data_IF_632191527746
#
_entry.id   IF_632191527746
#
_cell.length_a   1.000
_cell.length_b   1.000
_cell.length_c   1.000
_cell.angle_alpha   90.00
_cell.angle_beta   90.00
_cell.angle_gamma   90.00
#
_symmetry.space_group_name_H-M   'P 1'
#
loop_
_entity.id
_entity.type
_entity.pdbx_description
1 polymer ?
#
# COMPACT_ATOMS: atom_id res chain seq x y z
N UNK A 1 -9.48 -14.99 -21.78
CA UNK A 1 -9.14 -15.04 -21.13
C UNK A 1 -9.37 -13.39 -19.77
N UNK A 2 -10.00 -14.00 -18.56
CA UNK A 2 -10.26 -13.00 -18.13
C UNK A 2 -8.69 -12.45 -17.11
N UNK A 3 -8.20 -11.15 -17.70
CA UNK A 3 -7.13 -11.13 -16.90
C UNK A 3 -7.21 -10.40 -15.48
N UNK A 4 -5.97 -10.94 -14.57
CA UNK A 4 -6.22 -11.29 -13.23
C UNK A 4 -5.52 -9.94 -12.49
N UNK A 5 -5.60 -9.15 -11.71
CA UNK A 5 -4.79 -8.75 -10.93
C UNK A 5 -3.80 -8.77 -9.83
N UNK A 6 -3.15 -7.75 -10.21
CA UNK A 6 -1.69 -7.97 -9.11
C UNK A 6 -1.66 -6.74 -8.03
N UNK A 7 -1.79 -6.90 -7.04
CA UNK A 7 -1.33 -5.72 -5.99
C UNK A 7 -0.15 -6.49 -5.32
N UNK A 8 0.52 -5.72 -5.40
CA UNK A 8 1.55 -5.32 -4.21
C UNK A 8 2.03 -4.55 -3.16
N UNK A 9 1.94 -4.88 -1.96
CA UNK A 9 2.29 -4.07 -1.46
C UNK A 9 2.12 -3.88 0.27
N UNK A 10 2.11 -3.23 1.01
CA UNK A 10 2.18 -3.22 2.60
C UNK A 10 0.59 -3.69 2.99
N UNK A 11 1.05 -4.61 4.07
CA UNK A 11 -0.39 -5.09 5.05
C UNK A 11 -0.13 -4.80 6.39
N UNK A 12 -1.24 -3.90 7.11
CA UNK A 12 -0.45 -3.48 8.32
C UNK A 12 -2.43 -3.83 9.10
N UNK A 13 -2.42 -4.11 10.40
CA UNK A 13 -2.94 -4.12 11.45
C UNK A 13 -3.25 -2.94 11.94
N UNK A 14 -4.32 -1.97 11.49
CA UNK A 14 -4.35 -0.74 12.56
C UNK A 14 -5.14 -0.73 13.82
N UNK A 15 -4.57 0.05 14.47
CA UNK A 15 -4.46 -0.09 15.94
C UNK A 15 -5.25 1.64 16.11
N UNK A 16 -6.28 1.85 16.61
CA UNK A 16 -7.41 2.70 16.27
C UNK A 16 -7.36 2.96 17.93
N UNK A 17 -6.74 4.18 18.62
CA UNK A 17 -7.80 4.67 19.91
C UNK A 17 -7.96 5.57 19.82
N UNK A 18 -9.67 6.10 20.50
CA UNK A 18 -10.58 6.87 20.38
C UNK A 18 -10.12 7.48 21.29
N UNK A 19 -10.10 9.04 21.38
CA UNK A 19 -9.57 9.62 22.78
C UNK A 19 -10.24 11.19 22.64
N UNK A 20 -10.41 11.90 23.70
CA UNK A 20 -11.02 13.30 24.04
C UNK A 20 -10.35 14.38 23.34
N UNK A 21 -9.15 13.75 23.26
CA UNK A 21 -8.02 15.05 22.19
C UNK A 21 -6.81 14.34 21.90
N UNK A 22 -5.83 14.75 21.10
CA UNK A 22 -4.52 13.95 20.94
C UNK A 22 -3.54 14.66 22.38
N UNK A 23 -3.34 13.60 22.80
CA UNK A 23 -1.82 13.89 24.10
C UNK A 23 -0.80 15.20 23.50
N UNK A 24 -0.65 16.21 24.59
CA UNK A 24 0.59 16.76 24.24
C UNK A 24 1.46 15.85 24.61
N UNK A 25 3.06 16.70 24.41
CA UNK A 25 4.19 15.78 24.91
C UNK A 25 4.39 15.83 25.95
N UNK A 26 4.94 14.47 26.28
CA UNK A 26 4.91 14.25 27.84
C UNK A 26 3.62 14.03 28.68
N UNK A 27 2.34 13.87 27.97
CA UNK A 27 1.44 13.56 28.51
C UNK A 27 0.58 12.10 28.74
N UNK A 28 0.11 11.59 29.57
CA UNK A 28 -1.35 10.47 29.15
C UNK A 28 -2.28 10.89 29.42
N UNK A 29 -2.82 10.00 28.78
CA UNK A 29 -4.48 10.63 28.77
C UNK A 29 -5.05 9.27 28.75
N UNK A 30 -6.45 9.01 28.90
CA UNK A 30 -7.25 7.66 29.25
C UNK A 30 -7.61 7.82 27.63
N UNK A 31 -7.74 6.32 26.97
CA UNK A 31 -8.44 6.06 25.85
C UNK A 31 -10.36 6.11 26.34
N UNK A 32 -10.58 6.63 24.96
CA UNK A 32 -12.32 6.60 25.41
C UNK A 32 -12.41 4.78 24.73
N UNK A 33 -11.89 4.48 23.90
CA UNK A 33 -12.27 2.92 22.89
C UNK A 33 -10.69 2.55 21.82
N UNK A 34 -10.68 1.60 21.49
CA UNK A 34 -9.72 1.35 20.83
C UNK A 34 -10.32 0.04 19.99
N UNK A 35 -10.19 -0.23 18.82
CA UNK A 35 -10.23 -0.90 17.54
C UNK A 35 -9.44 -1.84 16.80
N UNK A 36 -9.08 -2.61 16.24
CA UNK A 36 -8.51 -2.47 15.35
C UNK A 36 -9.02 -3.22 13.86
N UNK A 37 -8.68 -2.66 12.98
CA UNK A 37 -8.77 -3.39 11.42
C UNK A 37 -7.54 -3.35 10.54
N UNK A 38 -7.82 -4.54 9.71
CA UNK A 38 -7.00 -4.87 9.02
C UNK A 38 -6.91 -3.56 7.55
N UNK A 39 -5.34 -3.08 7.48
CA UNK A 39 -5.35 -2.01 6.92
C UNK A 39 -3.47 -2.29 5.87
N UNK A 40 -3.12 -1.26 5.56
CA UNK A 40 -2.35 -0.76 4.98
C UNK A 40 -2.88 -1.36 3.39
N UNK A 41 -2.07 -0.14 2.34
CA UNK A 41 -2.22 0.76 1.20
C UNK A 41 -2.24 -0.59 0.27
N UNK A 42 -1.74 -1.65 0.32
CA UNK A 42 -2.01 -2.53 -0.53
C UNK A 42 -2.74 -3.61 -0.64
N UNK A 43 -3.09 -3.87 0.97
CA UNK A 43 -3.93 -5.01 1.12
C UNK A 43 -5.51 -3.95 1.48
N UNK A 44 -5.40 -2.77 1.21
CA UNK A 44 -6.74 -2.37 0.82
C UNK A 44 -7.70 -2.16 -0.60
N UNK A 45 -6.49 -2.20 -1.42
CA UNK A 45 -6.81 -1.93 -2.56
C UNK A 45 -6.53 -3.21 -2.85
N UNK A 46 -6.35 -4.01 -3.02
CA UNK A 46 -6.64 -5.60 -3.12
C UNK A 46 -8.09 -5.94 -2.53
N UNK A 47 -8.25 -5.75 -1.21
CA UNK A 47 -9.52 -6.37 -0.98
C UNK A 47 -10.87 -5.60 -1.44
N UNK A 48 -10.45 -3.89 -1.63
CA UNK A 48 -11.62 -2.89 -2.70
C UNK A 48 -11.96 -3.71 -3.61
N UNK A 49 -10.17 -3.80 -4.95
CA UNK A 49 -10.72 -4.89 -6.42
C UNK A 49 -11.67 -5.90 -6.00
N UNK A 50 -11.09 -7.14 -5.65
CA UNK A 50 -12.03 -8.16 -4.82
C UNK A 50 -13.22 -7.76 -4.66
N UNK A 51 -13.55 -6.86 -3.91
CA UNK A 51 -15.19 -6.51 -3.73
C UNK A 51 -16.09 -6.03 -4.57
N UNK A 52 -15.20 -5.66 -6.17
CA UNK A 52 -15.75 -5.34 -7.14
C UNK A 52 -16.29 -6.56 -8.15
N UNK A 53 -15.65 -7.66 -7.67
CA UNK A 53 -15.60 -9.06 -8.41
C UNK A 53 -14.47 -9.05 -9.49
N UNK A 54 -12.87 -8.55 -9.18
CA UNK A 54 -11.94 -8.92 -9.75
C UNK A 54 -11.20 -10.06 -9.60
N UNK A 55 -10.38 -10.91 -10.32
CA UNK A 55 -9.33 -11.77 -9.38
C UNK A 55 -8.14 -11.08 -9.27
N UNK A 56 -7.81 -11.29 -7.63
CA UNK A 56 -6.83 -10.56 -7.44
C UNK A 56 -5.58 -11.33 -6.69
N UNK A 57 -3.98 -11.05 -7.15
CA UNK A 57 -3.28 -11.79 -6.47
C UNK A 57 -2.36 -10.98 -5.61
N UNK A 58 -2.53 -10.79 -4.32
CA UNK A 58 -1.48 -10.47 -3.89
C UNK A 58 -0.04 -10.38 -3.13
N UNK A 59 1.19 -10.09 -3.54
CA UNK A 59 2.24 -9.79 -3.53
C UNK A 59 2.56 -9.17 -2.24
N UNK A 60 3.10 -9.83 -0.71
CA UNK A 60 3.05 -8.96 0.54
C UNK A 60 3.56 -9.99 1.41
N UNK A 61 4.30 -9.37 2.58
CA UNK A 61 4.82 -9.92 4.08
C UNK A 61 3.73 -9.59 5.52
N UNK A 62 3.86 -10.71 6.11
CA UNK A 62 3.47 -10.49 7.30
C UNK A 62 4.25 -11.38 7.91
N UNK A 63 4.37 -10.71 9.32
CA UNK A 63 5.05 -11.86 10.39
C UNK A 63 4.31 -13.46 10.55
N UNK A 64 5.22 -14.21 11.57
CA UNK A 64 4.34 -15.35 12.02
C UNK A 64 3.56 -14.47 13.36
N UNK A 65 3.08 -14.53 13.44
CA UNK A 65 2.14 -13.41 14.56
C UNK A 65 0.40 -13.48 14.59
N UNK A 66 0.06 -12.94 15.16
CA UNK A 66 -1.72 -12.65 15.26
C UNK A 66 -1.96 -11.15 14.62
N UNK A 67 -1.43 -10.40 14.07
CA UNK A 67 -1.85 -9.61 13.18
C UNK A 67 -1.64 -9.79 11.61
N UNK A 68 -0.38 -10.71 11.71
CA UNK A 68 -0.52 -11.93 10.26
C UNK A 68 -1.58 -12.39 10.09
N UNK A 69 -1.62 -13.07 10.95
CA UNK A 69 -3.27 -14.07 10.72
C UNK A 69 -4.63 -13.27 10.28
N UNK A 70 -4.50 -12.28 11.18
CA UNK A 70 -5.75 -11.05 10.95
C UNK A 70 -5.63 -11.04 9.64
N UNK A 71 -4.62 -9.97 8.93
CA UNK A 71 -4.50 -9.22 7.89
C UNK A 71 -4.33 -10.60 6.86
N UNK A 72 -4.16 -11.94 6.83
CA UNK A 72 -4.07 -12.83 5.92
C UNK A 72 -5.72 -13.40 5.59
N UNK A 73 -6.36 -13.36 6.75
CA UNK A 73 -8.34 -14.35 6.78
C UNK A 73 -8.61 -12.34 6.39
N UNK A 74 -8.48 -11.46 6.60
CA UNK A 74 -9.49 -10.72 5.98
C UNK A 74 -9.22 -10.29 4.45
N UNK A 75 -7.90 -10.50 3.81
CA UNK A 75 -7.51 -10.82 2.39
C UNK A 75 -8.36 -12.16 1.63
N UNK A 76 -8.10 -13.26 2.42
CA UNK A 76 -8.86 -14.25 2.27
C UNK A 76 -10.96 -14.33 2.12
N UNK A 77 -11.12 -13.73 3.19
CA UNK A 77 -12.54 -13.36 3.33
C UNK A 77 -12.68 -12.53 2.16
N UNK A 78 -11.74 -11.34 1.44
CA UNK A 78 -12.42 -10.62 0.25
C UNK A 78 -12.10 -11.60 -0.89
N UNK A 79 -11.90 -12.52 -0.87
CA UNK A 79 -11.70 -13.46 -1.79
C UNK A 79 -10.10 -13.30 -2.60
N UNK A 80 -9.06 -12.26 -2.40
CA UNK A 80 -7.80 -12.37 -2.93
C UNK A 80 -7.07 -13.65 -2.46
N UNK A 81 -6.27 -13.97 -3.40
CA UNK A 81 -5.52 -14.82 -3.76
C UNK A 81 -4.29 -14.31 -2.86
N UNK A 82 -4.05 -15.53 -1.67
CA UNK A 82 -2.73 -14.95 -0.79
C UNK A 82 -1.46 -15.56 -1.55
N UNK A 83 -1.80 -16.45 -2.30
CA UNK A 83 -0.06 -17.44 -2.39
C UNK A 83 0.47 -17.22 -2.01
N UNK A 84 1.04 -15.81 -2.59
CA UNK A 84 2.50 -14.56 -2.32
C UNK A 84 2.45 -13.60 -1.17
N UNK A 85 1.33 -14.08 0.10
CA UNK A 85 1.47 -13.34 1.03
C UNK A 85 2.81 -14.46 2.18
N UNK A 86 3.75 -13.60 2.07
CA UNK A 86 5.00 -14.57 2.71
C UNK A 86 4.85 -14.60 4.25
N UNK A 87 5.32 -14.95 4.87
CA UNK A 87 5.60 -14.61 6.39
C UNK A 87 7.16 -14.47 6.49
N UNK A 88 7.74 -13.57 6.96
CA UNK A 88 8.91 -13.06 7.10
C UNK A 88 9.44 -13.02 8.25
N UNK A 89 10.67 -12.91 8.94
CA UNK A 89 11.46 -12.69 10.39
C UNK A 89 10.87 -11.77 11.24
N UNK A 90 10.50 -10.69 10.82
CA UNK A 90 10.20 -9.60 11.56
C UNK A 90 8.43 -9.76 11.69
N UNK A 91 7.95 -9.01 12.58
CA UNK A 91 6.67 -9.07 13.05
C UNK A 91 5.88 -8.27 12.03
N UNK A 92 4.65 -8.63 11.41
CA UNK A 92 3.56 -7.47 10.72
C UNK A 92 3.90 -5.61 11.27
N UNK A 93 3.48 -5.45 10.14
CA UNK A 93 2.91 -4.21 9.89
C UNK A 93 2.26 -3.56 10.94
N UNK A 94 1.97 -2.51 12.12
CA UNK A 94 1.45 -2.02 12.35
C UNK A 94 0.62 -0.40 12.21
N UNK A 95 0.01 -0.01 12.48
CA UNK A 95 -0.24 1.81 12.55
C UNK A 95 -1.12 1.64 13.91
N UNK A 96 -0.95 2.49 14.68
CA UNK A 96 -1.03 2.88 16.22
C UNK A 96 -1.11 4.34 15.69
N UNK A 97 -2.93 4.84 15.68
CA UNK A 97 -3.88 5.88 15.48
C UNK A 97 -4.41 6.44 16.71
N UNK A 98 -4.40 7.85 16.86
CA UNK A 98 -5.06 8.39 17.89
C UNK A 98 -5.91 9.22 16.98
N UNK A 99 -7.35 9.08 17.76
CA UNK A 99 -8.19 9.59 16.79
C UNK A 99 -9.13 10.34 18.11
N UNK A 100 -9.50 12.05 17.59
CA UNK A 100 -10.72 12.58 18.29
C UNK A 100 -11.88 12.97 17.68
N UNK A 101 -12.70 13.11 18.55
CA UNK A 101 -14.59 13.52 17.74
C UNK A 101 -14.29 14.71 16.86
N UNK A 102 -13.56 15.40 16.73
CA UNK A 102 -12.99 15.98 15.45
C UNK A 102 -12.96 15.50 14.38
N UNK A 103 -12.15 14.09 14.39
CA UNK A 103 -11.96 13.46 13.43
C UNK A 103 -10.24 13.93 12.52
N UNK A 104 -9.74 14.62 13.93
CA UNK A 104 -8.24 15.08 13.53
C UNK A 104 -7.22 13.32 14.08
N UNK A 105 -6.30 13.34 13.57
CA UNK A 105 -5.47 12.12 14.12
C UNK A 105 -3.79 12.22 13.67
N UNK A 106 -3.26 11.02 14.84
CA UNK A 106 -2.03 11.17 14.78
C UNK A 106 -1.81 9.73 14.45
N UNK A 107 -0.84 9.50 13.28
CA UNK A 107 -0.47 7.80 13.05
C UNK A 107 0.99 7.88 13.55
N UNK A 108 1.45 6.95 13.52
CA UNK A 108 2.44 5.85 13.61
C UNK A 108 2.78 4.64 13.06
N UNK A 109 3.93 4.35 11.93
CA UNK A 109 3.46 3.12 11.76
C UNK A 109 4.75 2.22 11.39
N UNK A 110 4.88 1.12 12.13
CA UNK A 110 5.98 0.50 12.31
C UNK A 110 5.77 -1.04 10.85
N UNK A 111 6.57 -0.38 10.12
CA UNK A 111 6.61 -1.27 8.29
C UNK A 111 6.45 -2.77 8.91
N UNK A 112 7.41 -3.49 9.85
CA UNK A 112 7.58 -4.69 10.12
C UNK A 112 7.67 -5.49 9.02
N UNK A 113 7.07 -6.66 8.55
CA UNK A 113 7.29 -7.54 7.87
C UNK A 113 7.44 -6.74 6.29
N UNK A 114 6.95 -5.86 6.26
CA UNK A 114 6.80 -5.21 4.86
C UNK A 114 7.81 -4.40 4.24
N UNK A 115 8.99 -4.12 5.27
CA UNK A 115 10.05 -3.96 4.66
C UNK A 115 11.23 -5.27 4.52
N UNK A 116 10.57 -6.52 4.68
CA UNK A 116 11.64 -7.71 4.32
C UNK A 116 11.12 -8.07 3.29
N UNK A 117 10.34 -7.41 2.25
CA UNK A 117 9.91 -7.34 0.84
C UNK A 117 11.04 -6.94 -0.20
N UNK A 118 11.45 -8.24 -0.51
CA UNK A 118 12.72 -8.73 -1.57
C UNK A 118 12.05 -8.83 -2.97
N UNK A 119 13.63 -8.52 -3.84
CA UNK A 119 12.73 -9.08 -5.41
C UNK A 119 12.65 -10.90 -5.79
N UNK A 120 13.26 -11.37 -4.23
CA UNK A 120 13.08 -13.06 -4.48
C UNK A 120 11.86 -13.90 -4.21
N UNK A 121 10.89 -12.30 -3.49
CA UNK A 121 9.52 -12.59 -3.40
C UNK A 121 8.47 -12.51 -4.46
N UNK A 122 9.33 -12.28 -5.46
CA UNK A 122 8.35 -12.16 -7.14
C UNK A 122 8.33 -13.85 -7.67
N UNK A 123 7.03 -13.74 -8.10
CA UNK A 123 7.25 -15.23 -8.81
C UNK A 123 7.97 -14.84 -9.64
N UNK A 124 8.49 -16.48 -10.26
CA UNK A 124 9.55 -17.39 -10.98
C UNK A 124 8.47 -17.61 -12.54
N UNK A 125 7.24 -18.33 -12.15
CA UNK A 125 6.37 -18.65 -13.09
C UNK A 125 5.71 -17.99 -14.08
N UNK A 126 6.24 -18.28 -15.21
CA UNK A 126 5.76 -17.44 -16.64
C UNK A 126 4.41 -17.45 -16.65
N UNK A 127 3.75 -18.30 -16.55
CA UNK A 127 2.09 -18.09 -16.39
C UNK A 127 1.66 -17.96 -15.42
N UNK A 128 1.96 -17.59 -14.57
CA UNK A 128 1.81 -16.50 -13.58
C UNK A 128 1.43 -15.01 -14.16
N UNK A 129 2.80 -14.72 -14.39
CA UNK A 129 3.09 -13.25 -15.19
C UNK A 129 1.68 -13.08 -16.63
N UNK A 130 1.40 -14.21 -17.49
CA UNK A 130 1.14 -13.88 -18.55
C UNK A 130 -1.15 -13.98 -18.34
N UNK A 131 -1.07 -14.22 -16.61
CA UNK A 131 -2.57 -14.25 -16.40
C UNK A 131 -2.27 -12.76 -15.71
N UNK A 132 -1.65 -11.85 -16.11
CA UNK A 132 -1.65 -10.15 -15.36
C UNK A 132 -1.82 -9.34 -16.29
N UNK A 133 -3.29 -8.89 -15.92
CA UNK A 133 -3.40 -7.57 -16.98
C UNK A 133 -2.97 -5.98 -16.18
N UNK A 134 -2.96 -6.07 -15.11
CA UNK A 134 -2.66 -5.09 -14.49
C UNK A 134 -1.54 -4.81 -13.28
N UNK A 135 -0.79 -4.56 -12.77
CA UNK A 135 0.14 -4.28 -11.48
C UNK A 135 -0.29 -3.23 -10.48
N UNK A 136 -0.77 -3.18 -9.04
CA UNK A 136 -1.19 -2.04 -8.81
C UNK A 136 -0.23 -1.90 -7.82
N UNK A 137 0.73 -0.77 -7.21
CA UNK A 137 1.56 -0.86 -6.44
C UNK A 137 1.68 0.36 -5.77
N UNK A 138 2.24 0.90 -4.35
CA UNK A 138 2.59 1.78 -3.60
C UNK A 138 4.11 1.94 -3.46
N UNK A 139 3.98 3.17 -2.46
CA UNK A 139 5.39 3.20 -1.53
C UNK A 139 5.28 3.07 -0.27
N UNK A 140 4.77 2.11 0.22
CA UNK A 140 4.86 1.35 1.76
C UNK A 140 5.93 0.64 1.52
N UNK A 141 6.33 -0.02 0.89
CA UNK A 141 7.66 -1.11 0.69
C UNK A 141 8.77 -0.75 0.15
N UNK A 142 10.13 -1.38 0.26
CA UNK A 142 10.87 -0.77 -0.27
C UNK A 142 11.15 -0.63 -1.25
N UNK A 143 11.47 0.54 -1.80
CA UNK A 143 11.83 0.93 -3.32
C UNK A 143 12.80 0.35 -4.29
N UNK A 144 13.76 -0.68 -3.80
CA UNK A 144 14.34 -2.25 -4.37
C UNK A 144 13.39 -3.00 -4.95
N UNK A 145 12.34 -3.43 -4.01
CA UNK A 145 11.30 -4.47 -4.74
C UNK A 145 10.37 -3.84 -5.35
N UNK A 146 9.93 -2.33 -4.81
CA UNK A 146 9.08 -1.56 -5.96
C UNK A 146 9.75 -1.65 -7.24
N UNK A 147 10.96 -1.22 -7.63
CA UNK A 147 11.50 -1.26 -8.59
C UNK A 147 11.83 -2.67 -9.10
N UNK A 148 11.98 -3.81 -8.53
CA UNK A 148 12.10 -4.94 -9.48
C UNK A 148 10.39 -5.65 -9.87
N UNK A 149 9.54 -5.24 -8.79
CA UNK A 149 8.27 -5.74 -9.53
C UNK A 149 7.88 -4.54 -10.65
N UNK A 150 8.76 -3.28 -10.67
CA UNK A 150 8.26 -2.48 -11.74
C UNK A 150 8.77 -3.10 -13.32
N UNK A 151 10.31 -3.42 -13.65
CA UNK A 151 10.91 -3.91 -14.12
C UNK A 151 10.34 -5.37 -14.80
N UNK A 152 10.25 -6.35 -13.38
CA UNK A 152 9.28 -7.29 -13.88
C UNK A 152 8.50 -7.46 -14.48
N UNK A 153 6.90 -6.12 -14.26
CA UNK A 153 5.79 -5.98 -15.18
C UNK A 153 6.10 -5.56 -15.86
N UNK A 154 7.18 -4.43 -16.48
CA UNK A 154 7.31 -4.05 -17.94
C UNK A 154 7.92 -5.15 -19.01
N UNK A 155 8.71 -6.16 -18.33
CA UNK A 155 9.27 -7.21 -19.01
C UNK A 155 8.20 -7.75 -19.50
N UNK A 156 7.23 -8.33 -18.64
CA UNK A 156 6.36 -8.92 -19.10
C UNK A 156 4.88 -7.97 -20.03
N UNK A 157 5.21 -7.36 -20.12
CA UNK A 157 3.92 -6.11 -20.69
C UNK A 157 2.71 -6.02 -20.45
N UNK A 158 2.56 -5.97 -18.96
CA UNK A 158 1.49 -5.61 -18.06
C UNK A 158 1.98 -4.10 -17.50
N UNK A 159 0.58 -3.63 -17.80
CA UNK A 159 1.03 -2.13 -17.37
C UNK A 159 0.64 -1.84 -15.50
N UNK A 160 1.20 -1.16 -15.59
CA UNK A 160 1.70 -0.62 -13.59
C UNK A 160 0.69 0.69 -13.29
N UNK A 161 -0.05 0.64 -12.31
CA UNK A 161 -0.64 1.77 -11.50
C UNK A 161 0.28 1.67 -10.70
N UNK A 162 0.60 2.81 -10.27
CA UNK A 162 1.24 3.84 -9.10
C UNK A 162 0.64 4.64 -8.22
N UNK A 163 -0.10 4.08 -6.92
CA UNK A 163 -0.19 4.92 -5.72
C UNK A 163 1.05 5.61 -5.28
N UNK A 164 1.35 6.96 -5.49
CA UNK A 164 2.44 7.60 -4.90
C UNK A 164 2.25 7.95 -3.76
N UNK A 165 1.99 6.89 -2.91
CA UNK A 165 1.96 6.93 -1.05
C UNK A 165 2.71 6.15 -0.66
N UNK A 166 3.00 6.66 0.82
CA UNK A 166 3.44 7.76 1.30
C UNK A 166 3.74 8.71 0.03
N UNK A 167 3.90 10.18 0.57
CA UNK A 167 4.78 11.19 -0.51
C UNK A 167 6.23 10.94 -0.49
N UNK A 168 6.82 10.56 -0.79
CA UNK A 168 8.35 9.77 -1.20
C UNK A 168 9.07 10.26 -2.30
N UNK A 169 10.18 10.59 -2.58
CA UNK A 169 10.73 10.96 -4.20
C UNK A 169 10.49 9.60 -5.19
N UNK A 170 10.59 9.72 -6.27
CA UNK A 170 10.14 8.28 -7.22
C UNK A 170 11.37 8.76 -7.84
N UNK A 171 12.47 7.53 -8.32
CA UNK A 171 13.42 7.80 -9.08
C UNK A 171 13.09 8.26 -10.73
N UNK A 172 14.01 8.74 -11.13
CA UNK A 172 13.57 9.39 -12.61
C UNK A 172 13.43 7.52 -13.52
N UNK A 173 14.39 6.43 -12.96
CA UNK A 173 13.89 5.67 -13.59
C UNK A 173 12.61 4.80 -14.02
N UNK A 174 11.94 5.41 -12.63
CA UNK A 174 10.76 4.52 -12.72
C UNK A 174 9.64 5.24 -13.75
N UNK A 175 9.95 6.29 -13.99
CA UNK A 175 9.04 7.38 -15.48
C UNK A 175 9.12 5.98 -16.73
N UNK A 176 9.65 5.77 -16.87
CA UNK A 176 9.90 4.70 -17.83
C UNK A 176 8.98 3.16 -18.07
N UNK A 177 8.36 3.18 -16.88
CA UNK A 177 7.34 1.97 -16.61
C UNK A 177 6.10 2.15 -16.17
N UNK A 178 6.02 3.10 -15.27
CA UNK A 178 4.73 4.11 -15.06
C UNK A 178 4.09 4.17 -16.01
N UNK A 179 2.86 3.38 -15.93
CA UNK A 179 1.18 3.66 -16.77
C UNK A 179 0.88 4.68 -16.10
N UNK A 180 0.14 4.60 -15.21
CA UNK A 180 -1.04 4.96 -14.66
C UNK A 180 -0.26 5.61 -13.00
N UNK A 181 -0.44 7.10 -12.81
CA UNK A 181 0.21 7.45 -11.79
C UNK A 181 -1.19 8.18 -10.71
N UNK A 182 -1.34 7.46 -9.52
CA UNK A 182 -2.71 8.23 -8.70
C UNK A 182 -1.66 9.18 -8.09
N UNK A 183 -2.07 9.95 -7.26
CA UNK A 183 -1.45 10.92 -6.31
C UNK A 183 -2.42 11.62 -5.64
N UNK A 184 -2.71 12.19 -4.48
CA UNK A 184 -3.43 13.23 -3.54
C UNK A 184 -2.58 14.77 -3.82
N UNK A 185 -3.11 15.89 -2.95
CA UNK A 185 -2.83 17.27 -3.38
C UNK A 185 -1.28 17.39 -2.50
N UNK A 186 -0.97 16.22 -1.87
CA UNK A 186 0.07 16.69 -1.00
C UNK A 186 1.56 15.94 -1.74
N UNK A 187 0.91 14.49 -2.31
CA UNK A 187 1.94 13.59 -3.60
C UNK A 187 2.48 14.56 -4.10
N UNK A 188 1.37 14.80 -5.17
CA UNK A 188 1.59 16.11 -6.50
C UNK A 188 1.88 17.02 -6.15
N UNK A 189 2.35 17.47 -4.91
CA UNK A 189 3.39 18.59 -4.37
C UNK A 189 4.56 18.06 -3.98
N UNK A 190 4.68 16.96 -3.56
CA UNK A 190 5.81 16.21 -3.60
C UNK A 190 6.82 16.12 -4.77
N UNK A 191 5.86 15.93 -5.57
CA UNK A 191 6.36 15.14 -6.77
C UNK A 191 6.61 16.48 -7.89
N UNK A 192 6.00 17.63 -8.09
CA UNK A 192 5.89 18.36 -8.76
C UNK A 192 6.55 19.86 -8.79
N UNK A 193 6.54 20.16 -7.17
CA UNK A 193 6.75 20.99 -6.50
C UNK A 193 5.54 22.01 -7.03
N UNK A 194 4.40 22.04 -7.09
CA UNK A 194 3.21 22.71 -7.28
C UNK A 194 2.18 22.70 -6.39
N UNK A 195 1.63 23.66 -5.67
CA UNK A 195 0.69 22.84 -4.55
C UNK A 195 -0.86 23.33 -5.35
N UNK A 196 -1.64 22.03 -5.17
CA UNK A 196 -2.85 22.36 -5.43
C UNK A 196 -3.66 23.01 -4.06
N UNK A 197 -4.24 23.96 -5.17
CA UNK A 197 -5.78 24.65 -4.11
C UNK A 197 -6.42 24.35 -4.41
N UNK A 198 -6.69 25.00 -6.10
CA UNK A 198 -8.25 24.49 -6.88
C UNK A 198 -7.83 23.20 -8.15
N UNK A 199 -8.73 22.99 -8.33
CA UNK A 199 -8.31 21.94 -9.50
C UNK A 199 -8.00 22.35 -11.09
N UNK A 200 -7.56 23.57 -11.22
CA UNK A 200 -7.03 24.17 -12.26
C UNK A 200 -5.50 23.74 -12.22
N UNK A 201 -4.59 23.54 -10.88
CA UNK A 201 -3.18 23.55 -10.16
C UNK A 201 -2.89 22.43 -10.72
N UNK A 202 -3.89 21.55 -11.11
CA UNK A 202 -3.85 20.52 -11.21
C UNK A 202 -3.23 20.30 -12.31
N UNK A 203 -3.72 20.51 -13.83
CA UNK A 203 -3.24 20.49 -15.03
C UNK A 203 -1.62 21.07 -14.67
N UNK A 204 -1.21 22.15 -14.36
CA UNK A 204 0.43 22.55 -13.96
C UNK A 204 1.11 21.51 -13.69
N UNK A 205 0.21 20.74 -12.60
CA UNK A 205 1.30 19.27 -12.29
C UNK A 205 1.37 18.03 -13.09
N UNK A 206 0.27 18.23 -14.06
CA UNK A 206 0.58 16.72 -15.17
C UNK A 206 1.36 17.53 -16.21
N UNK A 207 1.67 18.85 -16.27
CA UNK A 207 2.98 19.39 -17.16
C UNK A 207 4.29 19.31 -17.07
N UNK A 208 4.47 18.88 -15.43
CA UNK A 208 5.52 18.73 -14.88
C UNK A 208 5.80 16.88 -14.55
N UNK A 209 4.72 16.52 -14.37
CA UNK A 209 5.01 14.93 -13.69
C UNK A 209 5.06 14.09 -15.68
#
# INVERSE_FOLDING_TARGET
MTSELLVAGAANLDRMMYVERIPEQGETIMALNYEEHPGGKGANQAVAAALWGMKVNFIGRTGDDEPGKILKNSLENAGVNTKYLLKGPTPSGIALDFIDPEGNYQAAVLAGANSDLDSADLPEDSIFWESIGLTVMQLECPHSFTEALGLKSKKHGIPILLNAAPAVPIPNSWWDWIEILVVNEVEAFSLSGIKINHIKDSYACLEVL
#
